data_IF_940935491750
#
_entry.id   IF_940935491750
#
_cell.length_a   1.000
_cell.length_b   1.000
_cell.length_c   1.000
_cell.angle_alpha   90.00
_cell.angle_beta   90.00
_cell.angle_gamma   90.00
#
_symmetry.space_group_name_H-M   'P 1'
#
loop_
_entity.id
_entity.type
_entity.pdbx_description
1 polymer ?
#
# COMPACT_ATOMS: atom_id res chain seq x y z
N UNK A 1 22.61 -2.50 4.63
CA UNK A 1 21.28 -1.72 5.52
C UNK A 1 20.74 -2.84 5.33
N UNK A 2 19.19 -3.02 6.24
CA UNK A 2 18.50 -3.77 6.23
C UNK A 2 17.06 -2.61 5.85
N UNK A 3 16.30 -2.74 4.57
CA UNK A 3 15.17 -1.99 4.66
C UNK A 3 14.07 -2.51 5.39
N UNK A 4 13.82 -1.58 6.48
CA UNK A 4 12.97 -2.57 7.60
C UNK A 4 11.47 -1.49 7.51
N UNK A 5 10.58 -1.66 7.49
CA UNK A 5 9.20 -1.02 7.59
C UNK A 5 8.43 -0.93 8.96
N UNK A 6 8.67 0.18 9.27
CA UNK A 6 8.59 0.72 10.76
C UNK A 6 7.43 1.10 10.97
N UNK A 7 6.72 1.89 10.13
CA UNK A 7 5.66 2.31 9.65
C UNK A 7 4.54 2.00 8.55
N UNK A 8 3.19 2.28 8.52
CA UNK A 8 2.24 1.63 7.15
C UNK A 8 1.14 2.74 7.26
N UNK A 9 1.17 3.57 6.32
CA UNK A 9 -0.23 4.43 6.57
C UNK A 9 -0.73 3.77 5.14
N UNK A 10 -2.20 3.65 5.13
CA UNK A 10 -3.73 3.72 4.41
C UNK A 10 -3.37 4.88 3.88
N UNK A 11 -2.90 5.41 2.59
CA UNK A 11 -3.82 6.35 1.91
C UNK A 11 -5.33 6.54 1.31
N UNK A 12 -5.72 7.47 0.35
CA UNK A 12 -6.95 7.36 -0.55
C UNK A 12 -6.38 7.22 -1.71
N UNK A 13 -7.20 6.45 -2.33
CA UNK A 13 -6.87 5.99 -3.89
C UNK A 13 -6.14 4.56 -3.88
N UNK A 14 -6.24 3.71 -3.24
CA UNK A 14 -5.25 2.31 -2.92
C UNK A 14 -4.14 2.95 -2.37
N UNK A 15 -3.74 3.50 -1.87
CA UNK A 15 -2.06 4.37 -1.81
C UNK A 15 -1.92 3.33 -0.58
N UNK A 16 -0.56 3.08 -0.60
CA UNK A 16 0.25 2.41 0.96
C UNK A 16 1.06 3.77 1.18
N UNK A 17 1.74 4.41 2.15
CA UNK A 17 2.86 4.78 2.38
C UNK A 17 3.85 3.84 3.53
N UNK A 18 4.97 3.26 2.77
CA UNK A 18 5.50 2.65 3.78
C UNK A 18 7.12 4.17 4.21
N UNK A 19 6.76 3.82 5.80
CA UNK A 19 8.09 4.48 6.15
C UNK A 19 9.34 3.38 7.03
N UNK A 20 10.44 3.76 6.28
CA UNK A 20 11.54 2.40 6.22
C UNK A 20 12.60 3.21 7.98
N UNK A 21 13.11 2.16 8.47
CA UNK A 21 13.57 2.67 9.65
C UNK A 21 14.43 3.61 9.42
N UNK A 22 14.83 3.56 8.56
CA UNK A 22 16.51 4.94 8.12
C UNK A 22 15.49 5.98 7.40
N UNK A 23 14.75 6.42 7.87
CA UNK A 23 13.73 7.35 7.68
C UNK A 23 13.01 7.82 6.24
N UNK A 24 13.75 6.83 5.48
CA UNK A 24 12.94 7.03 3.54
C UNK A 24 11.56 6.51 3.73
N UNK A 25 10.83 7.32 3.03
CA UNK A 25 9.10 6.45 2.54
C UNK A 25 9.58 6.57 1.32
N UNK A 26 8.42 5.04 1.12
CA UNK A 26 8.08 4.85 -0.43
C UNK A 26 6.59 4.86 -0.32
N UNK A 27 5.65 5.36 -1.58
CA UNK A 27 4.41 5.31 -1.85
C UNK A 27 4.15 4.22 -3.03
N UNK A 28 3.45 3.51 -2.61
CA UNK A 28 3.24 1.96 -3.37
C UNK A 28 1.85 2.33 -4.35
N UNK A 29 1.32 2.39 -5.05
CA UNK A 29 0.14 2.59 -5.89
C UNK A 29 -0.33 1.49 -6.21
N UNK A 30 -1.63 1.45 -5.59
CA UNK A 30 -2.28 -0.36 -5.70
C UNK A 30 -3.01 -0.42 -6.91
N UNK A 31 -3.62 0.65 -7.58
CA UNK A 31 -4.60 0.91 -8.66
C UNK A 31 -4.43 0.17 -9.76
N UNK A 32 -2.24 0.21 -10.17
CA UNK A 32 -2.38 -1.29 -11.08
C UNK A 32 -2.86 -2.47 -10.76
N UNK A 33 -2.64 -3.06 -9.44
CA UNK A 33 -2.27 -4.30 -9.30
C UNK A 33 -3.84 -4.51 -9.39
N UNK A 34 -4.92 -3.26 -8.81
CA UNK A 34 -6.53 -3.98 -8.75
C UNK A 34 -6.61 -3.76 -10.42
N UNK A 35 -6.29 -2.94 -11.20
CA UNK A 35 -6.63 -3.15 -12.41
C UNK A 35 -6.35 -3.93 -13.36
N UNK A 36 -5.21 -4.94 -12.48
CA UNK A 36 -5.16 -6.06 -13.66
C UNK A 36 -5.76 -7.55 -13.27
N UNK A 37 -6.45 -7.33 -11.84
CA UNK A 37 -7.72 -8.07 -11.61
C UNK A 37 -7.13 -9.39 -10.84
N UNK A 38 -8.06 -10.26 -11.01
CA UNK A 38 -7.44 -11.63 -9.88
C UNK A 38 -7.70 -11.38 -8.76
N UNK A 39 -7.51 -12.05 -7.90
CA UNK A 39 -7.62 -12.19 -5.91
C UNK A 39 -7.24 -10.60 -5.46
N UNK A 40 -6.44 -9.63 -6.44
CA UNK A 40 -6.39 -8.37 -6.13
C UNK A 40 -7.75 -7.24 -6.35
N UNK A 41 -8.75 -8.08 -6.99
CA UNK A 41 -9.71 -7.38 -7.24
C UNK A 41 -10.47 -6.56 -6.16
N UNK A 42 -10.76 -7.51 -4.81
CA UNK A 42 -11.32 -7.56 -3.66
C UNK A 42 -10.38 -6.13 -2.56
N UNK A 43 -9.34 -5.91 -3.16
CA UNK A 43 -8.65 -4.29 -2.66
C UNK A 43 -9.53 -3.38 -3.15
N UNK A 44 -10.00 -3.51 -4.17
CA UNK A 44 -10.52 -1.98 -4.75
C UNK A 44 -11.53 -1.79 -3.93
N UNK A 45 -12.18 -2.87 -3.18
CA UNK A 45 -13.23 -3.01 -1.97
C UNK A 45 -12.96 -1.96 -0.91
N UNK A 46 -12.96 -0.55 -0.54
CA UNK A 46 -12.52 0.05 0.62
C UNK A 46 -12.79 -0.41 1.84
N UNK A 47 -13.86 -0.99 1.75
CA UNK A 47 -13.59 -1.79 3.08
C UNK A 47 -12.03 -2.29 3.50
N UNK A 48 -11.35 -2.73 2.76
CA UNK A 48 -10.58 -4.16 3.07
C UNK A 48 -9.32 -3.07 2.96
N UNK A 49 -9.36 -1.71 2.10
CA UNK A 49 -7.78 -1.03 2.23
C UNK A 49 -7.51 0.36 3.14
N UNK A 50 -8.70 0.49 3.77
CA UNK A 50 -8.60 1.05 5.34
C UNK A 50 -8.52 0.40 6.47
N UNK A 51 -9.07 -1.17 6.61
CA UNK A 51 -8.96 -1.62 7.67
C UNK A 51 -7.58 -1.68 8.68
#
# INVERSE_FOLDING_TARGET
>A
MSYIITNLIAESNYKLRLIYSNGSEIIVDFQAIINQGGIFVSLSKPEFFHK
#
